data_IF_399142012314
#
_entry.id   IF_399142012314
#
_cell.length_a   1.000
_cell.length_b   1.000
_cell.length_c   1.000
_cell.angle_alpha   90.00
_cell.angle_beta   90.00
_cell.angle_gamma   90.00
#
_symmetry.space_group_name_H-M   'P 1'
#
loop_
_entity.id
_entity.type
_entity.pdbx_description
1 polymer ?
#
# COMPACT_ATOMS: atom_id res chain seq x y z
N UNK A 1 12.10 -16.03 -5.32
CA UNK A 1 10.85 -16.35 -5.17
C UNK A 1 9.54 -15.94 -4.77
N UNK A 2 10.19 -14.96 -3.50
CA UNK A 2 9.43 -14.15 -2.67
C UNK A 2 9.86 -13.03 -3.48
N UNK A 3 11.22 -12.90 -3.57
CA UNK A 3 11.77 -11.72 -4.35
C UNK A 3 11.76 -11.21 -5.65
N UNK A 4 11.16 -12.33 -6.70
CA UNK A 4 10.70 -12.10 -7.74
C UNK A 4 9.28 -11.95 -7.76
N UNK A 5 8.42 -11.83 -6.81
CA UNK A 5 7.29 -11.78 -7.12
C UNK A 5 6.47 -10.95 -6.08
N UNK A 6 7.34 -10.56 -5.15
CA UNK A 6 7.20 -9.14 -3.91
C UNK A 6 6.66 -7.99 -4.36
N UNK A 7 6.31 -7.33 -4.29
CA UNK A 7 6.52 -5.33 -4.31
C UNK A 7 7.08 -4.83 -3.51
N UNK A 8 6.01 -3.66 -2.75
CA UNK A 8 5.72 -3.37 -1.93
C UNK A 8 5.30 -4.17 -0.46
N UNK A 9 6.10 -4.10 0.40
CA UNK A 9 5.62 -5.16 1.84
C UNK A 9 5.87 -4.47 3.03
N UNK A 10 5.03 -5.00 3.89
CA UNK A 10 5.43 -4.67 5.52
C UNK A 10 5.57 -6.13 6.15
N UNK A 11 5.88 -5.95 7.52
CA UNK A 11 6.84 -7.08 8.25
C UNK A 11 6.41 -6.80 9.65
N UNK A 12 5.93 -8.24 10.03
CA UNK A 12 6.05 -7.92 11.78
C UNK A 12 6.75 -9.55 12.39
N UNK A 13 6.96 -9.32 13.37
CA UNK A 13 7.70 -10.45 13.98
C UNK A 13 7.40 -10.37 15.42
N UNK A 14 6.02 -11.95 15.47
CA UNK A 14 5.57 -12.02 16.76
C UNK A 14 6.32 -12.07 17.56
N UNK A 15 6.03 -11.85 19.04
CA UNK A 15 7.16 -12.76 20.52
C UNK A 15 7.14 -13.68 20.60
N UNK A 16 6.39 -14.86 19.85
CA UNK A 16 6.59 -16.00 19.95
C UNK A 16 5.81 -16.46 18.52
N UNK A 17 6.10 -18.11 18.75
CA UNK A 17 5.44 -18.99 17.33
C UNK A 17 4.19 -18.70 17.73
N UNK A 18 4.11 -19.12 15.82
CA UNK A 18 2.35 -19.00 15.23
C UNK A 18 2.09 -20.54 15.65
N UNK A 19 1.05 -20.59 16.10
CA UNK A 19 -0.04 -22.05 15.24
C UNK A 19 -0.73 -21.79 14.40
N UNK A 20 0.08 -22.83 13.18
CA UNK A 20 -0.46 -21.88 11.75
C UNK A 20 -2.14 -22.72 11.46
N UNK A 21 -2.58 -23.71 12.62
CA UNK A 21 -3.99 -23.67 12.42
C UNK A 21 -5.10 -22.66 12.67
N UNK A 22 -4.52 -21.87 14.10
CA UNK A 22 -4.98 -20.65 14.49
C UNK A 22 -5.23 -19.67 13.36
N UNK A 23 -4.32 -19.51 12.36
CA UNK A 23 -4.33 -18.23 11.54
C UNK A 23 -5.01 -19.07 9.81
N UNK A 24 -5.14 -20.19 10.46
CA UNK A 24 -5.67 -20.67 8.89
C UNK A 24 -7.12 -20.51 8.08
N UNK A 25 -7.78 -19.89 9.24
CA UNK A 25 -9.36 -19.37 9.04
C UNK A 25 -9.44 -17.88 8.26
N UNK A 26 -8.70 -16.93 8.75
CA UNK A 26 -8.20 -15.86 8.24
C UNK A 26 -7.63 -15.65 6.46
N UNK A 27 -7.30 -16.21 5.61
CA UNK A 27 -7.18 -16.91 4.70
C UNK A 27 -8.16 -16.89 3.67
N UNK A 28 -8.47 -15.73 2.85
CA UNK A 28 -9.43 -15.77 1.59
C UNK A 28 -9.32 -17.22 1.04
N UNK A 29 -7.76 -17.08 0.15
CA UNK A 29 -7.45 -18.56 -0.78
C UNK A 29 -5.99 -18.35 0.12
N UNK A 30 -5.59 -20.00 0.08
CA UNK A 30 -4.22 -20.36 0.41
C UNK A 30 -3.26 -21.06 -1.04
N UNK A 31 -2.55 -20.53 -1.14
CA UNK A 31 -1.93 -21.13 -2.41
C UNK A 31 -0.68 -22.16 -1.94
N UNK A 32 -0.25 -22.01 -1.44
CA UNK A 32 1.08 -23.32 -0.21
C UNK A 32 0.51 -23.38 1.20
N UNK A 33 0.78 -24.31 1.45
CA UNK A 33 0.75 -24.89 3.16
C UNK A 33 1.58 -25.90 3.14
N UNK A 34 2.58 -25.45 4.11
CA UNK A 34 3.34 -26.43 4.55
C UNK A 34 3.10 -26.42 6.63
N UNK A 35 4.14 -27.54 6.73
CA UNK A 35 4.02 -27.38 8.04
C UNK A 35 4.45 -26.72 9.27
N UNK A 36 5.36 -25.53 8.16
CA UNK A 36 6.52 -24.51 8.30
C UNK A 36 5.98 -23.19 8.56
N UNK A 37 4.96 -23.08 6.90
CA UNK A 37 3.98 -21.63 6.84
C UNK A 37 3.13 -21.95 6.08
N UNK A 38 2.11 -20.54 6.31
CA UNK A 38 1.45 -20.64 4.94
C UNK A 38 1.40 -19.39 4.28
N UNK A 39 1.40 -19.29 2.96
CA UNK A 39 1.43 -18.48 1.81
C UNK A 39 -0.21 -18.44 1.10
N UNK A 40 -0.75 -17.70 1.06
CA UNK A 40 -1.78 -17.12 0.39
C UNK A 40 -2.51 -15.74 0.51
N UNK A 41 -3.87 -15.13 -0.03
CA UNK A 41 -4.19 -14.04 0.44
C UNK A 41 -5.11 -13.85 1.19
N UNK A 42 -4.95 -12.67 1.85
CA UNK A 42 -6.13 -12.16 2.58
C UNK A 42 -7.05 -10.95 2.76
N UNK A 43 -8.59 -11.03 3.21
CA UNK A 43 -8.70 -10.29 2.58
C UNK A 43 -9.01 -8.63 3.30
N UNK A 44 -8.61 -7.32 2.62
CA UNK A 44 -8.47 -5.96 3.24
C UNK A 44 -10.12 -5.98 3.47
N UNK A 45 -10.31 -5.56 4.80
CA UNK A 45 -11.88 -5.01 5.50
C UNK A 45 -12.52 -3.85 4.73
N UNK A 46 -13.78 -3.85 3.75
CA UNK A 46 -14.06 -2.97 3.35
C UNK A 46 -13.34 -2.98 1.81
N UNK A 47 -12.66 -3.82 1.35
CA UNK A 47 -12.48 -3.64 -0.08
C UNK A 47 -12.92 -4.58 -0.93
N UNK A 48 -12.56 -4.58 -2.37
CA UNK A 48 -12.60 -5.41 -3.59
C UNK A 48 -11.69 -7.12 -2.86
N UNK A 49 -11.76 -7.80 -3.63
CA UNK A 49 -10.91 -8.88 -4.02
C UNK A 49 -9.58 -8.39 -4.52
N UNK A 50 -9.83 -7.54 -5.29
CA UNK A 50 -8.64 -7.14 -6.13
C UNK A 50 -7.29 -6.41 -4.88
N UNK A 51 -7.95 -6.22 -4.05
CA UNK A 51 -7.15 -5.31 -2.74
C UNK A 51 -6.88 -6.76 -2.28
N UNK A 52 -6.50 -7.91 -2.09
CA UNK A 52 -6.55 -9.07 -1.55
C UNK A 52 -4.97 -8.64 -0.75
N UNK A 53 -4.20 -9.09 -0.05
CA UNK A 53 -3.06 -8.38 0.26
C UNK A 53 -2.43 -9.89 0.24
N UNK A 54 -1.64 -10.44 -0.14
CA UNK A 54 -0.47 -11.57 -0.01
C UNK A 54 0.08 -11.76 1.32
N UNK A 55 -0.18 -12.77 2.07
CA UNK A 55 0.13 -12.82 3.33
C UNK A 55 1.61 -14.28 3.54
N UNK A 56 2.48 -14.09 3.81
CA UNK A 56 3.14 -15.08 4.56
C UNK A 56 3.49 -15.32 6.19
N UNK A 57 2.99 -16.37 6.04
CA UNK A 57 2.97 -16.89 7.96
C UNK A 57 3.68 -17.66 7.94
N UNK A 58 4.97 -17.73 8.91
CA UNK A 58 5.59 -18.70 9.11
C UNK A 58 5.47 -19.02 11.05
N UNK A 59 5.53 -20.37 10.98
CA UNK A 59 5.37 -21.29 12.60
C UNK A 59 6.39 -20.31 13.50
N UNK A 60 7.94 -19.69 13.17
CA UNK A 60 8.74 -18.66 14.42
C UNK A 60 7.65 -17.54 14.21
N UNK A 61 7.11 -17.36 13.91
CA UNK A 61 6.31 -16.01 14.23
C UNK A 61 6.84 -14.25 13.36
N UNK A 62 7.15 -15.17 11.92
CA UNK A 62 6.92 -13.83 10.70
C UNK A 62 5.74 -13.78 10.05
N UNK A 63 5.06 -12.91 10.10
CA UNK A 63 4.30 -11.98 9.35
C UNK A 63 4.94 -11.68 8.50
N UNK A 64 4.54 -11.51 7.10
CA UNK A 64 5.14 -10.78 6.21
C UNK A 64 3.44 -10.92 4.82
N UNK A 65 3.32 -8.89 4.78
CA UNK A 65 2.35 -8.79 3.80
C UNK A 65 2.68 -8.11 3.11
N UNK A 66 2.43 -8.42 1.58
CA UNK A 66 2.92 -7.52 0.62
C UNK A 66 1.39 -6.87 -0.58
N UNK A 67 1.91 -6.33 -1.32
CA UNK A 67 1.26 -6.83 -3.01
C UNK A 67 2.38 -7.53 -4.15
N UNK A 68 1.60 -7.61 -5.30
CA UNK A 68 2.86 -8.07 -6.33
C UNK A 68 3.66 -6.95 -6.70
N UNK A 69 4.76 -7.41 -7.53
CA UNK A 69 5.87 -6.24 -8.26
C UNK A 69 5.17 -5.58 -9.17
N UNK A 70 4.47 -5.33 -9.51
CA UNK A 70 3.63 -4.55 -10.89
C UNK A 70 2.54 -4.00 -10.25
N UNK A 71 2.43 -3.68 -8.67
CA UNK A 71 1.33 -3.10 -8.56
C UNK A 71 1.96 -1.59 -7.45
N UNK A 72 1.46 -0.97 -7.91
CA UNK A 72 1.79 0.55 -6.86
C UNK A 72 1.88 0.69 -5.77
N UNK A 73 2.81 1.26 -4.95
CA UNK A 73 3.19 1.41 -3.38
C UNK A 73 2.25 2.31 -3.19
N UNK A 74 1.27 3.02 -3.97
CA UNK A 74 -0.01 3.45 -3.40
C UNK A 74 -1.26 2.62 -2.92
N UNK A 75 -0.99 1.50 -3.38
CA UNK A 75 -2.30 0.85 -3.43
C UNK A 75 -2.41 -0.02 -1.71
N UNK A 76 -0.67 0.64 -1.02
CA UNK A 76 -0.70 0.14 0.76
C UNK A 76 -1.69 0.84 1.63
N UNK A 77 -2.18 2.73 1.52
CA UNK A 77 -3.04 3.09 1.67
C UNK A 77 -4.22 2.64 1.50
N UNK A 78 -4.44 3.19 3.19
CA UNK A 78 -5.99 3.23 3.81
C UNK A 78 -7.37 4.27 3.26
N UNK A 79 -7.09 4.86 1.77
CA UNK A 79 -7.87 5.42 1.54
C UNK A 79 -9.63 5.54 1.44
N UNK A 80 -10.08 4.11 2.06
CA UNK A 80 -11.30 4.53 2.24
C UNK A 80 -11.63 4.91 3.46
N UNK A 81 -10.88 4.49 4.78
CA UNK A 81 -10.77 4.98 5.89
C UNK A 81 -10.55 6.71 5.84
N UNK A 82 -10.63 7.46 5.03
CA UNK A 82 -10.18 8.90 4.74
C UNK A 82 -8.61 9.04 5.63
N UNK A 83 -7.46 7.85 5.75
CA UNK A 83 -6.66 8.39 6.44
C UNK A 83 -5.02 7.51 6.70
N UNK A 84 -4.07 8.15 6.71
CA UNK A 84 -2.95 8.08 7.08
C UNK A 84 -2.44 7.39 7.85
N UNK A 85 -3.06 6.94 8.51
CA UNK A 85 -2.55 6.34 10.33
C UNK A 85 -2.34 4.86 10.41
N UNK A 86 -2.48 4.25 9.33
CA UNK A 86 -2.33 3.22 9.05
C UNK A 86 -2.66 2.56 7.83
N UNK A 87 -2.54 1.59 7.21
CA UNK A 87 -2.20 0.97 6.09
C UNK A 87 -3.08 -0.43 5.69
N UNK A 88 -3.27 -0.28 4.54
CA UNK A 88 -4.08 -2.20 4.01
C UNK A 88 -2.96 -3.19 4.97
N UNK A 89 -1.59 -3.00 4.61
CA UNK A 89 -0.99 -4.35 5.05
C UNK A 89 -1.08 -4.22 6.98
N UNK A 90 -0.87 -3.07 7.34
CA UNK A 90 -1.06 -2.55 8.67
C UNK A 90 -2.49 -4.01 9.42
N UNK A 91 -3.55 -3.84 8.84
CA UNK A 91 -4.71 -4.27 8.97
C UNK A 91 -4.75 -5.74 8.49
N UNK A 92 -4.30 -6.00 7.54
CA UNK A 92 -4.27 -7.35 7.02
C UNK A 92 -3.50 -8.60 8.39
N UNK A 93 -1.98 -7.44 8.14
CA UNK A 93 -0.93 -8.29 9.71
C UNK A 93 -2.05 -7.85 10.86
N UNK A 94 -2.41 -7.20 11.27
CA UNK A 94 -3.59 -7.02 12.68
C UNK A 94 -4.29 -8.03 12.60
N UNK A 95 -5.44 -8.48 11.55
CA UNK A 95 -6.01 -9.61 11.21
C UNK A 95 -5.32 -11.05 12.05
N UNK A 96 -4.05 -11.30 10.98
CA UNK A 96 -3.57 -12.20 11.16
C UNK A 96 -2.93 -12.82 12.39
N UNK A 97 -2.08 -11.58 12.98
CA UNK A 97 -1.40 -11.78 14.26
C UNK A 97 -2.52 -12.04 15.63
N UNK A 98 -3.68 -11.03 15.16
CA UNK A 98 -4.98 -10.92 16.11
C UNK A 98 -5.34 -12.60 16.18
N UNK A 99 -5.77 -13.36 15.59
CA UNK A 99 -5.82 -14.86 15.04
C UNK A 99 -4.99 -15.72 16.06
N UNK A 100 -3.88 -15.37 15.70
CA UNK A 100 -2.50 -15.66 16.76
C UNK A 100 -2.46 -15.35 18.40
N UNK A 101 -3.21 -14.33 18.54
CA UNK A 101 -2.81 -14.03 20.01
C UNK A 101 -1.92 -13.42 20.13
N UNK A 102 -1.61 -12.29 19.20
CA UNK A 102 -0.74 -11.42 19.32
C UNK A 102 -1.25 -10.35 18.69
N UNK A 103 -0.89 -8.97 19.69
CA UNK A 103 -1.20 -7.76 19.30
C UNK A 103 0.44 -7.27 17.80
N UNK A 104 -0.60 -6.41 17.76
CA UNK A 104 0.59 -5.42 16.67
C UNK A 104 0.44 -3.66 16.72
N UNK A 105 1.43 -3.64 17.32
CA UNK A 105 1.52 -2.44 17.44
C UNK A 105 2.10 -1.30 16.30
N UNK A 106 3.40 -1.98 15.96
CA UNK A 106 3.41 -1.25 13.90
C UNK A 106 4.45 -2.44 13.47
N UNK A 107 4.17 -2.20 12.22
CA UNK A 107 5.22 -3.21 11.04
C UNK A 107 5.81 -2.02 10.36
N UNK A 108 7.14 -2.98 9.82
CA UNK A 108 8.51 -2.33 9.33
C UNK A 108 7.98 -2.39 7.55
N UNK A 109 8.33 -1.30 6.82
CA UNK A 109 8.27 -1.52 5.43
C UNK A 109 9.32 -2.09 4.42
N UNK A 110 9.04 -2.92 3.50
CA UNK A 110 10.58 -2.59 2.77
C UNK A 110 9.84 -2.72 1.27
N UNK A 111 10.01 -2.36 -0.22
CA UNK A 111 10.14 -2.43 -1.45
C UNK A 111 10.99 -3.97 -1.80
N UNK A 112 10.44 -5.26 -2.41
CA UNK A 112 11.67 -5.91 -3.18
C UNK A 112 11.86 -5.44 -4.58
N UNK A 113 11.52 -4.45 -5.38
CA UNK A 113 11.63 -3.97 -5.99
C UNK A 113 12.99 -2.90 -6.07
N UNK A 114 12.94 -2.35 -5.12
CA UNK A 114 13.57 -1.31 -4.68
C UNK A 114 14.47 -1.08 -3.19
N UNK A 115 15.51 -2.44 -3.39
CA UNK A 115 15.85 -2.28 -2.10
C UNK A 115 16.98 -1.63 -1.80
N UNK A 116 17.07 -0.38 -2.72
CA UNK A 116 17.84 0.90 -2.49
C UNK A 116 17.08 2.06 -1.86
N UNK A 117 15.51 1.93 -2.04
CA UNK A 117 14.72 2.89 -1.17
C UNK A 117 15.11 2.93 0.22
N UNK A 118 15.48 4.46 0.53
CA UNK A 118 15.22 4.70 2.49
C UNK A 118 14.24 5.86 2.76
N UNK A 119 13.42 5.94 2.08
CA UNK A 119 12.20 6.74 2.00
C UNK A 119 10.79 6.03 1.26
N UNK A 120 9.75 6.71 2.22
CA UNK A 120 8.42 6.65 1.34
C UNK A 120 7.87 7.59 2.21
N UNK A 121 7.18 8.66 1.30
CA UNK A 121 6.54 9.94 1.39
C UNK A 121 5.03 9.70 1.12
N UNK A 122 4.31 9.67 1.88
CA UNK A 122 2.64 9.90 1.85
C UNK A 122 2.20 11.25 2.06
N UNK A 123 1.33 12.08 1.08
CA UNK A 123 1.12 12.88 1.82
C UNK A 123 -0.64 12.84 0.89
N UNK A 124 -1.69 13.27 1.83
CA UNK A 124 -2.98 12.99 1.55
C UNK A 124 -3.58 14.67 1.95
N UNK A 125 -4.48 14.27 0.90
CA UNK A 125 -5.53 15.73 1.25
C UNK A 125 -7.24 15.15 1.10
N UNK A 126 -8.01 16.07 1.38
CA UNK A 126 -9.32 15.70 1.39
C UNK A 126 -10.42 16.75 1.18
N UNK A 127 -11.94 16.69 0.05
CA UNK A 127 -12.25 18.20 0.08
C UNK A 127 -12.81 18.68 1.48
N UNK A 128 -12.58 17.92 2.24
CA UNK A 128 -13.03 19.36 3.91
C UNK A 128 -12.00 20.16 4.30
N UNK A 129 -10.68 19.96 4.03
CA UNK A 129 -9.41 20.53 4.70
C UNK A 129 -8.97 21.61 3.99
N UNK A 130 -8.99 20.81 2.72
CA UNK A 130 -8.19 21.70 1.22
C UNK A 130 -8.67 20.66 -0.18
N UNK A 131 -8.48 21.06 -1.47
CA UNK A 131 -9.01 20.07 -1.91
C UNK A 131 -8.31 19.82 -3.21
N UNK A 132 -6.87 20.22 -2.57
CA UNK A 132 -5.99 20.23 -3.58
C UNK A 132 -3.75 20.42 -2.45
N UNK A 133 -2.76 20.58 -2.97
CA UNK A 133 -1.95 20.58 -2.17
C UNK A 133 -0.57 20.90 -3.46
N UNK A 134 0.29 21.06 -2.80
CA UNK A 134 1.37 21.68 -3.87
C UNK A 134 2.79 20.87 -3.53
N UNK A 135 3.18 20.02 -4.17
CA UNK A 135 5.02 19.00 -3.90
C UNK A 135 5.83 19.80 -4.29
N UNK A 136 7.04 19.88 -4.00
CA UNK A 136 8.57 19.93 -5.08
C UNK A 136 9.49 19.10 -4.68
N UNK A 137 9.76 18.33 -5.84
CA UNK A 137 10.55 17.20 -5.42
C UNK A 137 12.58 17.43 -5.98
N UNK A 138 13.29 17.47 -4.95
CA UNK A 138 14.34 17.57 -5.00
C UNK A 138 14.87 16.93 -6.09
N UNK A 139 16.20 17.16 -7.61
CA UNK A 139 16.93 16.29 -8.52
C UNK A 139 17.96 16.22 -7.21
N UNK A 140 18.21 16.29 -6.23
CA UNK A 140 19.67 15.48 -5.87
C UNK A 140 18.91 13.90 -4.91
N UNK A 141 17.60 13.61 -5.02
CA UNK A 141 17.04 12.43 -4.78
C UNK A 141 17.36 11.70 -5.91
N UNK A 142 17.03 10.12 -5.07
CA UNK A 142 17.10 9.49 -6.48
C UNK A 142 15.78 8.50 -6.54
N UNK A 143 14.42 8.93 -7.47
CA UNK A 143 13.10 8.57 -7.16
C UNK A 143 12.88 7.29 -7.75
N UNK A 144 12.59 6.11 -7.28
CA UNK A 144 12.29 4.92 -7.44
C UNK A 144 10.59 4.46 -8.38
N UNK A 145 9.28 5.22 -7.59
CA UNK A 145 8.24 5.24 -8.04
C UNK A 145 7.36 5.98 -7.38
N UNK A 146 6.65 7.00 -8.33
CA UNK A 146 5.10 7.92 -7.81
C UNK A 146 4.10 7.25 -8.32
N UNK A 147 3.55 7.19 -7.01
CA UNK A 147 1.96 6.49 -7.54
C UNK A 147 1.01 7.17 -6.30
N UNK A 148 -0.39 6.80 -6.97
CA UNK A 148 -1.53 7.70 -5.90
C UNK A 148 -2.70 6.42 -5.97
N UNK A 149 -3.05 7.18 -4.91
CA UNK A 149 -4.65 6.50 -5.04
C UNK A 149 -5.73 7.35 -4.55
N UNK A 150 -6.98 7.26 -4.49
CA UNK A 150 -8.15 8.64 -4.04
C UNK A 150 -9.31 7.22 -3.93
N UNK A 151 -10.10 7.75 -3.01
CA UNK A 151 -11.54 7.07 -2.96
C UNK A 151 -12.84 7.77 -2.75
N UNK A 152 -13.64 7.98 -3.42
CA UNK A 152 -15.07 8.08 -3.27
C UNK A 152 -16.36 7.97 -2.42
N UNK A 153 -17.14 8.38 -2.20
CA UNK A 153 -18.21 8.04 -1.57
C UNK A 153 -19.41 7.35 -2.21
N UNK A 154 -18.95 7.82 -4.00
CA UNK A 154 -20.15 7.33 -4.60
C UNK A 154 -19.48 6.60 -6.13
N UNK A 155 -20.16 5.77 -6.98
CA UNK A 155 -19.47 5.19 -8.18
C UNK A 155 -18.50 5.91 -9.01
N UNK A 156 -17.37 5.96 -9.05
CA UNK A 156 -16.70 7.44 -10.10
C UNK A 156 -16.09 8.57 -9.12
N UNK A 157 -16.45 8.76 -8.28
CA UNK A 157 -16.30 9.65 -6.77
C UNK A 157 -14.83 10.10 -6.57
N UNK A 158 -13.57 8.96 -7.44
CA UNK A 158 -12.43 8.96 -6.84
C UNK A 158 -11.23 9.29 -7.85
N UNK A 159 -11.61 10.93 -7.60
CA UNK A 159 -10.56 11.64 -8.61
C UNK A 159 -9.26 11.85 -7.94
N UNK A 160 -8.31 11.92 -8.17
CA UNK A 160 -6.79 12.89 -8.07
C UNK A 160 -6.02 13.53 -9.18
N UNK A 161 -6.00 14.52 -9.48
CA UNK A 161 -5.59 15.31 -10.73
C UNK A 161 -4.13 15.36 -10.45
N UNK A 162 -3.39 15.04 -11.10
CA UNK A 162 -1.89 16.03 -11.30
C UNK A 162 -1.33 16.88 -12.14
N UNK A 163 -1.36 17.94 -12.05
CA UNK A 163 -1.13 18.91 -12.74
C UNK A 163 -1.99 19.27 -14.23
N UNK A 164 -3.48 19.52 -13.56
CA UNK A 164 -4.61 19.08 -14.06
C UNK A 164 -5.00 18.20 -15.09
N UNK A 165 -3.94 17.34 -15.10
CA UNK A 165 -4.26 15.56 -15.58
C UNK A 165 -5.11 15.03 -14.53
N UNK A 166 -6.35 14.59 -15.04
CA UNK A 166 -6.97 13.72 -14.05
C UNK A 166 -6.55 12.11 -14.27
N UNK A 167 -6.76 11.59 -13.49
CA UNK A 167 -5.91 9.75 -13.28
C UNK A 167 -4.70 9.20 -13.68
N UNK A 168 -4.21 10.19 -13.55
CA UNK A 168 -2.17 9.54 -14.17
C UNK A 168 -2.07 8.44 -14.03
N UNK A 169 -2.20 8.08 -15.45
CA UNK A 169 -1.71 6.56 -15.51
C UNK A 169 -2.00 5.69 -15.02
N UNK A 170 -3.86 5.70 -14.87
CA UNK A 170 -4.93 4.73 -13.82
C UNK A 170 -4.36 3.06 -14.48
N UNK A 171 -4.25 2.56 -13.13
CA UNK A 171 -4.20 1.18 -13.40
C UNK A 171 -5.32 0.36 -12.87
N UNK A 172 -6.31 0.81 -11.86
CA UNK A 172 -7.34 0.65 -11.27
C UNK A 172 -8.41 1.61 -11.23
N UNK A 173 -9.72 0.90 -11.29
CA UNK A 173 -10.77 1.92 -11.30
C UNK A 173 -11.95 0.99 -10.69
N UNK A 174 -11.78 0.67 -9.51
CA UNK A 174 -12.79 0.27 -8.50
C UNK A 174 -14.43 0.76 -8.48
N UNK A 175 -14.86 0.45 -8.13
CA UNK A 175 -16.43 1.10 -7.64
C UNK A 175 -16.40 2.79 -6.88
N UNK A 176 -15.54 2.20 -5.95
CA UNK A 176 -15.02 3.63 -4.90
C UNK A 176 -13.93 3.75 -4.24
N UNK A 177 -12.73 3.35 -5.28
CA UNK A 177 -11.09 3.78 -5.66
C UNK A 177 -10.81 3.48 -6.29
N UNK A 178 -9.79 4.36 -6.39
CA UNK A 178 -8.88 3.97 -7.88
C UNK A 178 -7.00 4.28 -7.48
N UNK A 179 -5.92 3.53 -8.30
CA UNK A 179 -5.06 4.01 -8.18
C UNK A 179 -4.38 3.85 -9.55
N UNK A 180 -3.22 4.34 -9.50
CA UNK A 180 -2.08 4.81 -10.58
C UNK A 180 -0.79 5.22 -10.41
N UNK A 181 -0.44 5.65 -11.16
CA UNK A 181 1.21 5.95 -11.65
C UNK A 181 1.29 7.53 -11.78
N UNK A 182 2.33 8.18 -11.87
CA UNK A 182 3.19 9.18 -11.96
C UNK A 182 4.40 9.19 -12.49
N UNK A 183 4.72 9.15 -14.34
CA UNK A 183 6.05 9.18 -14.65
C UNK A 183 6.80 10.29 -14.64
N UNK A 184 8.08 9.69 -14.91
CA UNK A 184 9.31 11.22 -14.56
C UNK A 184 8.79 12.42 -15.37
N UNK A 185 8.56 11.97 -16.62
CA UNK A 185 8.12 12.96 -17.14
C UNK A 185 6.79 14.05 -16.80
N UNK A 186 5.84 13.57 -15.75
CA UNK A 186 5.33 14.36 -15.74
C UNK A 186 5.87 14.68 -14.02
N UNK A 187 6.04 14.28 -13.53
CA UNK A 187 6.40 14.62 -12.05
C UNK A 187 8.42 14.82 -12.32
N UNK A 188 8.71 16.19 -12.29
CA UNK A 188 9.42 16.76 -12.81
C UNK A 188 10.43 17.28 -11.58
N UNK A 189 11.73 16.97 -10.85
CA UNK A 189 12.18 17.59 -9.92
C UNK A 189 12.56 19.12 -10.32
N UNK A 190 12.76 19.64 -8.98
CA UNK A 190 12.74 21.08 -9.03
C UNK A 190 11.93 21.70 -9.35
N UNK A 191 10.77 22.11 -9.55
CA UNK A 191 9.48 22.54 -9.85
C UNK A 191 8.13 22.24 -9.26
N UNK A 192 7.65 23.47 -8.41
CA UNK A 192 6.10 22.99 -7.67
C UNK A 192 5.26 22.37 -8.98
N UNK A 193 4.18 20.76 -8.48
CA UNK A 193 3.82 20.32 -9.05
C UNK A 193 2.23 20.50 -8.16
N UNK A 194 1.07 20.64 -8.19
CA UNK A 194 -0.19 20.51 -8.17
C UNK A 194 -0.98 19.66 -8.11
N UNK A 195 -1.38 18.91 -6.85
CA UNK A 195 -2.16 17.69 -7.03
C UNK A 195 -3.94 18.07 -5.99
N UNK A 196 -4.39 17.61 -7.28
CA UNK A 196 -6.04 18.15 -6.53
C UNK A 196 -6.62 16.74 -5.94
N UNK A 197 -7.98 16.69 -5.57
CA UNK A 197 -8.24 15.30 -4.77
C UNK A 197 -9.78 16.06 -4.94
N UNK A 198 -10.78 15.00 -5.25
CA UNK A 198 -12.35 15.02 -5.46
C UNK A 198 -12.51 14.63 -3.78
N UNK A 199 -12.60 13.69 -3.20
CA UNK A 199 -12.81 13.54 -2.08
C UNK A 199 -11.74 12.80 -0.95
N UNK A 200 -11.33 12.04 -1.32
CA UNK A 200 -10.19 11.70 -0.83
C UNK A 200 -9.19 11.17 -1.60
N UNK A 201 -7.38 11.53 -1.61
CA UNK A 201 -6.55 10.96 -2.16
C UNK A 201 -5.56 10.99 -1.56
N UNK A 202 -4.46 10.23 -2.10
CA UNK A 202 -2.56 10.02 -1.69
C UNK A 202 -2.38 9.79 -3.11
N UNK A 203 -0.77 10.84 -2.45
CA UNK A 203 0.20 10.66 -3.39
C UNK A 203 1.03 10.06 -2.69
N UNK A 204 1.89 8.95 -3.10
CA UNK A 204 3.29 8.60 -2.50
C UNK A 204 4.37 7.96 -3.44
N UNK A 205 5.23 8.47 -2.91
CA UNK A 205 6.63 8.55 -3.18
C UNK A 205 7.69 7.61 -2.85
N UNK A 206 8.30 6.58 -3.65
CA UNK A 206 9.03 6.03 -2.95
C UNK A 206 10.59 6.51 -3.20
N UNK A 207 11.89 6.73 -2.44
CA UNK A 207 12.99 7.49 -3.03
C UNK A 207 14.01 7.07 -2.26
N UNK A 208 16.09 7.28 -2.56
CA UNK A 208 16.90 7.45 -1.59
C UNK A 208 17.24 8.72 -1.69
N UNK A 209 17.21 9.06 -0.20
CA UNK A 209 18.31 10.39 0.21
C UNK A 209 19.75 10.11 0.39
N UNK A 210 20.07 10.79 -0.55
CA UNK A 210 22.38 10.50 -0.88
C UNK A 210 22.71 10.42 0.73
#
# INVERSE_FOLDING_TARGET
MLDEEAGISAWYQASGTIDLDLVRGEFRTIELDTGAYILGSVAVPNYQEAYDVHVYVHQDGWILAYYLNDEPSSKIVEVKGNTIDTTNFKNVISIVAGAAGYPVIDVSYYDFRYPNATNMLIVAENSSDGNDFTIEIPSSFAYFERSWAAAGSTAGGHYLWFDGTANPNQLYNGFNVSYGTISAAQFVPDIPHNTQVWSYGVLVIVYRVP
#
